data_IF_306717345361
#
_entry.id   IF_306717345361
#
_cell.length_a   1.000
_cell.length_b   1.000
_cell.length_c   1.000
_cell.angle_alpha   90.00
_cell.angle_beta   90.00
_cell.angle_gamma   90.00
#
_symmetry.space_group_name_H-M   'P 1'
#
loop_
_entity.id
_entity.type
_entity.pdbx_description
1 polymer ?
#
# COMPACT_ATOMS: atom_id res chain seq x y z
N UNK A 1 -1.74 8.05 5.60
CA UNK A 1 -1.55 6.65 5.54
C UNK A 1 -0.85 6.75 6.96
N UNK A 2 -0.95 5.27 8.15
CA UNK A 2 -0.07 5.28 8.94
C UNK A 2 1.26 4.75 8.52
N UNK A 3 2.31 4.89 8.57
CA UNK A 3 3.47 5.13 8.54
C UNK A 3 3.96 3.48 8.99
N UNK A 4 3.81 3.17 10.10
CA UNK A 4 3.92 1.69 10.48
C UNK A 4 2.81 0.66 9.57
N UNK A 5 1.61 0.87 9.08
CA UNK A 5 1.25 -0.28 7.66
C UNK A 5 1.71 -0.02 6.52
N UNK A 6 2.60 1.06 6.55
CA UNK A 6 3.11 1.55 5.06
C UNK A 6 4.31 0.65 5.17
N UNK A 7 4.90 0.21 6.47
CA UNK A 7 5.98 -0.36 6.28
C UNK A 7 6.14 -1.41 6.88
N UNK A 8 4.98 -2.21 7.01
CA UNK A 8 4.74 -3.62 7.86
C UNK A 8 4.19 -3.87 5.88
N UNK A 9 3.71 -3.81 5.09
CA UNK A 9 3.27 -4.00 3.90
C UNK A 9 4.26 -4.17 3.11
N UNK A 10 5.44 -2.90 3.08
CA UNK A 10 6.65 -2.84 2.27
C UNK A 10 7.22 -4.43 2.91
N UNK A 11 7.77 -4.61 4.45
CA UNK A 11 8.37 -5.40 4.58
C UNK A 11 7.87 -7.16 4.33
N UNK A 12 6.34 -7.30 4.17
CA UNK A 12 5.76 -8.58 3.77
C UNK A 12 5.79 -8.65 1.95
N UNK A 13 6.76 -7.83 1.72
CA UNK A 13 6.70 -8.09 -0.14
C UNK A 13 7.77 -8.57 -0.66
N UNK A 14 8.27 -9.26 -1.15
CA UNK A 14 9.39 -10.59 -1.59
C UNK A 14 10.39 -9.90 -3.02
N UNK A 15 9.67 -9.04 -3.74
CA UNK A 15 10.09 -7.84 -4.57
C UNK A 15 10.89 -6.78 -4.24
N UNK A 16 11.96 -6.53 -5.09
CA UNK A 16 12.95 -5.28 -4.65
C UNK A 16 12.06 -3.69 -5.25
N UNK A 17 10.72 -4.00 -6.20
CA UNK A 17 10.18 -3.16 -6.62
C UNK A 17 8.28 -3.14 -6.31
N UNK A 18 7.67 -2.17 -5.91
CA UNK A 18 6.29 -2.28 -6.00
C UNK A 18 5.72 -0.98 -6.84
N UNK A 19 4.12 -1.37 -7.21
CA UNK A 19 3.40 -0.31 -8.10
C UNK A 19 2.34 -0.15 -6.75
N UNK A 20 2.53 1.44 -6.80
CA UNK A 20 1.83 1.96 -5.65
C UNK A 20 0.61 3.08 -6.21
N UNK A 21 -0.41 3.10 -5.67
CA UNK A 21 -1.91 3.18 -6.84
C UNK A 21 -2.02 4.25 -5.50
N UNK A 22 -1.70 5.30 -5.67
CA UNK A 22 -2.65 6.74 -4.76
C UNK A 22 -3.65 6.77 -5.21
N UNK A 23 -4.82 6.76 -3.92
CA UNK A 23 -6.59 6.86 -3.99
C UNK A 23 -6.66 8.46 -3.21
N UNK A 24 -7.46 9.16 -3.98
CA UNK A 24 -7.88 10.17 -2.91
C UNK A 24 -8.08 9.84 -1.69
N UNK A 25 -7.93 11.01 -0.67
CA UNK A 25 -7.44 11.36 0.73
C UNK A 25 -8.17 10.44 1.68
N UNK A 26 -10.02 9.74 0.91
CA UNK A 26 -10.81 8.89 1.64
C UNK A 26 -10.91 8.07 1.27
N UNK A 27 -9.70 7.38 0.36
CA UNK A 27 -9.63 6.14 -0.14
C UNK A 27 -8.10 5.03 0.12
N UNK A 28 -8.65 4.01 0.07
CA UNK A 28 -7.59 2.89 -0.01
C UNK A 28 -6.38 3.43 -0.41
N UNK A 29 -5.32 3.14 -0.37
CA UNK A 29 -4.07 2.71 -1.01
C UNK A 29 -3.96 1.57 -1.28
N UNK A 30 -3.28 1.12 -2.81
CA UNK A 30 -3.43 0.00 -3.28
C UNK A 30 -1.83 -0.04 -3.57
N UNK A 31 -0.94 -1.55 -3.16
CA UNK A 31 0.30 -2.20 -3.41
C UNK A 31 0.13 -3.65 -4.03
N UNK A 32 1.03 -3.32 -5.40
CA UNK A 32 1.03 -4.25 -5.48
C UNK A 32 2.78 -4.79 -6.13
N UNK A 33 2.89 -6.15 -5.41
CA UNK A 33 4.46 -6.22 -5.80
C UNK A 33 4.67 -6.28 -7.32
N UNK A 34 5.84 -5.62 -8.03
CA UNK A 34 6.04 -5.44 -9.30
C UNK A 34 6.72 -7.23 -9.68
N UNK A 35 6.07 -7.96 -10.94
CA UNK A 35 7.19 -8.93 -11.75
C UNK A 35 5.96 -10.22 -11.27
N UNK A 36 5.54 -9.89 -9.93
CA UNK A 36 4.06 -10.89 -9.78
C UNK A 36 3.27 -10.80 -10.56
N UNK A 37 2.14 -11.79 -10.59
CA UNK A 37 0.98 -12.22 -11.15
C UNK A 37 -0.20 -11.32 -10.37
N UNK A 38 -1.53 -10.79 -10.60
CA UNK A 38 -2.07 -10.13 -9.95
C UNK A 38 -2.71 -10.81 -8.62
N UNK A 39 -2.41 -11.57 -8.51
CA UNK A 39 -3.19 -12.41 -7.30
C UNK A 39 -2.65 -11.82 -5.89
N UNK A 40 -1.68 -10.86 -5.80
CA UNK A 40 -1.56 -10.36 -3.93
C UNK A 40 -1.38 -8.98 -4.52
N UNK A 41 -2.50 -8.39 -3.30
CA UNK A 41 -2.82 -6.69 -3.61
C UNK A 41 -2.79 -6.73 -1.82
N UNK A 42 -1.98 -5.44 -1.58
CA UNK A 42 -2.22 -4.83 -0.31
C UNK A 42 -3.07 -3.51 -0.47
N UNK A 43 -4.11 -3.64 0.73
CA UNK A 43 -5.06 -2.24 0.66
C UNK A 43 -4.40 -1.90 1.68
N UNK A 44 -4.07 -0.50 2.11
CA UNK A 44 -4.21 0.15 3.28
C UNK A 44 -5.06 1.36 3.16
N UNK A 45 -5.94 1.61 4.19
CA UNK A 45 -7.10 2.58 4.51
C UNK A 45 -6.33 3.36 5.07
N UNK A 46 -6.64 4.97 4.50
CA UNK A 46 -6.18 6.61 4.90
C UNK A 46 -6.50 6.73 6.30
N UNK A 47 -5.70 7.14 7.19
CA UNK A 47 -6.47 7.85 8.31
C UNK A 47 -6.56 9.74 8.33
N UNK A 48 -7.78 9.75 9.09
CA UNK A 48 -7.92 10.65 8.80
C UNK A 48 -7.01 12.18 10.01
N UNK A 49 -6.37 12.47 9.18
CA UNK A 49 -5.58 13.59 10.09
C UNK A 49 -6.47 15.13 10.46
N UNK A 50 -7.18 14.61 11.96
CA UNK A 50 -7.42 16.11 12.26
C UNK A 50 -6.54 17.15 12.46
N UNK A 51 -6.41 18.04 11.31
CA UNK A 51 -5.66 19.22 11.14
C UNK A 51 -6.65 20.07 12.38
#
# INVERSE_FOLDING_TARGET
YNSAYLLDALNAIDTPEVDLRLSPENRPLMIRPMGQGDEFRICIMPLYNRG
#
